data_IF_719253390699
#
_entry.id   IF_719253390699
#
_cell.length_a   1.000
_cell.length_b   1.000
_cell.length_c   1.000
_cell.angle_alpha   90.00
_cell.angle_beta   90.00
_cell.angle_gamma   90.00
#
_symmetry.space_group_name_H-M   'P 1'
#
loop_
_entity.id
_entity.type
_entity.pdbx_description
1 polymer ?
#
# COMPACT_ATOMS: atom_id res chain seq x y z
N UNK A 1 2.72 -20.97 53.09
CA UNK A 1 2.39 -21.08 51.94
C UNK A 1 1.78 -19.43 51.42
N UNK A 2 1.39 -18.62 51.78
CA UNK A 2 1.19 -16.80 51.55
C UNK A 2 2.59 -16.51 51.08
N UNK A 3 3.95 -16.98 51.41
CA UNK A 3 5.16 -15.99 50.55
C UNK A 3 5.16 -16.42 48.89
N UNK A 4 4.44 -17.75 48.81
CA UNK A 4 4.94 -18.61 47.58
C UNK A 4 3.72 -18.32 46.39
N UNK A 5 2.50 -18.30 46.84
CA UNK A 5 1.20 -17.48 46.55
C UNK A 5 2.19 -15.88 45.86
N UNK A 6 2.47 -15.19 46.73
CA UNK A 6 3.02 -13.79 46.58
C UNK A 6 3.96 -13.65 45.18
N UNK A 7 4.91 -15.03 45.57
CA UNK A 7 6.18 -15.04 44.27
C UNK A 7 5.52 -15.83 42.93
N UNK A 8 4.51 -16.29 42.79
CA UNK A 8 3.90 -16.74 41.92
C UNK A 8 3.68 -15.74 41.37
N UNK A 9 1.75 -15.45 41.82
CA UNK A 9 1.99 -14.07 41.40
C UNK A 9 2.54 -12.57 40.57
N UNK A 10 3.79 -12.86 41.59
CA UNK A 10 4.58 -11.59 41.01
C UNK A 10 5.23 -11.65 39.73
N UNK A 11 5.90 -13.39 39.38
CA UNK A 11 6.01 -13.71 38.49
C UNK A 11 5.13 -13.63 37.18
N UNK A 12 3.67 -14.41 37.37
CA UNK A 12 2.75 -13.70 36.05
C UNK A 12 3.23 -13.02 36.06
N UNK A 13 2.65 -11.38 36.71
CA UNK A 13 2.54 -10.34 36.33
C UNK A 13 3.48 -10.17 35.28
N UNK A 14 4.77 -10.43 35.46
CA UNK A 14 6.06 -10.36 34.50
C UNK A 14 5.82 -10.52 33.24
N UNK A 15 5.65 -12.08 33.73
CA UNK A 15 5.28 -12.95 32.52
C UNK A 15 4.08 -12.27 31.11
N UNK A 16 2.95 -11.63 32.25
CA UNK A 16 1.81 -10.98 31.41
C UNK A 16 2.23 -9.51 30.45
N UNK A 17 3.17 -8.63 31.51
CA UNK A 17 3.59 -7.32 31.12
C UNK A 17 4.58 -7.80 30.09
N UNK A 18 5.46 -8.70 29.94
CA UNK A 18 6.70 -9.19 28.49
C UNK A 18 5.78 -9.79 27.62
N UNK A 19 5.07 -10.39 27.69
CA UNK A 19 3.86 -11.01 26.59
C UNK A 19 3.07 -9.95 25.96
N UNK A 20 2.37 -8.75 26.92
CA UNK A 20 2.06 -7.54 26.44
C UNK A 20 2.68 -6.60 25.50
N UNK A 21 4.01 -6.89 26.05
CA UNK A 21 5.22 -5.40 25.19
C UNK A 21 5.31 -6.27 23.95
N UNK A 22 5.66 -8.05 23.41
CA UNK A 22 5.94 -8.25 22.53
C UNK A 22 4.93 -8.32 21.81
N UNK A 23 3.37 -8.65 22.07
CA UNK A 23 2.45 -8.59 20.95
C UNK A 23 2.39 -6.85 20.62
N UNK A 24 2.80 -5.46 21.58
CA UNK A 24 2.34 -4.92 20.65
C UNK A 24 3.85 -4.35 20.13
N UNK A 25 4.68 -4.93 20.10
CA UNK A 25 6.19 -4.62 19.24
C UNK A 25 5.70 -5.31 17.94
N UNK A 26 5.33 -6.78 18.25
CA UNK A 26 4.72 -7.50 16.64
C UNK A 26 3.80 -6.80 16.17
N UNK A 27 2.92 -6.31 16.81
CA UNK A 27 2.02 -5.20 16.30
C UNK A 27 1.96 -4.17 15.19
N UNK A 28 3.51 -3.26 15.85
CA UNK A 28 3.77 -2.14 15.61
C UNK A 28 4.51 -2.84 14.22
N UNK A 29 5.55 -3.76 14.08
CA UNK A 29 6.46 -4.21 13.35
C UNK A 29 5.02 -4.57 12.14
N UNK A 30 3.72 -5.35 12.26
CA UNK A 30 3.23 -5.60 11.12
C UNK A 30 2.50 -4.31 10.85
N UNK A 31 1.88 -3.31 11.46
CA UNK A 31 1.21 -1.63 10.89
C UNK A 31 2.69 -1.06 10.29
N UNK A 32 3.87 -1.15 10.60
CA UNK A 32 5.06 -0.90 9.47
C UNK A 32 5.61 -1.62 8.83
N UNK A 33 5.38 -3.14 8.33
CA UNK A 33 5.25 -3.84 7.22
C UNK A 33 4.37 -2.95 6.23
N UNK A 34 2.79 -3.25 6.61
CA UNK A 34 1.84 -3.10 6.29
C UNK A 34 2.02 -1.91 5.26
N UNK A 35 2.37 -0.68 6.11
CA UNK A 35 2.54 0.86 5.72
C UNK A 35 3.52 0.80 4.47
N UNK A 36 4.95 -0.12 4.84
CA UNK A 36 5.90 -0.13 4.13
C UNK A 36 5.42 -0.76 2.86
N UNK A 37 5.07 -1.83 2.50
CA UNK A 37 4.34 -2.57 1.30
C UNK A 37 3.27 -2.00 0.91
N UNK A 38 2.21 -1.05 1.56
CA UNK A 38 1.28 -0.63 1.08
C UNK A 38 1.70 0.26 0.47
N UNK A 39 2.70 0.99 0.64
CA UNK A 39 3.24 2.08 0.06
C UNK A 39 3.78 1.97 -1.44
N UNK A 40 3.23 1.49 -2.32
CA UNK A 40 3.06 1.34 -3.58
C UNK A 40 3.08 2.83 -4.10
N UNK A 41 3.67 4.33 -3.63
CA UNK A 41 3.98 5.26 -3.73
C UNK A 41 4.73 5.86 -5.26
N UNK A 42 3.95 6.35 -6.24
CA UNK A 42 4.68 6.68 -7.24
C UNK A 42 3.93 7.45 -7.96
N UNK A 43 4.20 8.44 -8.55
CA UNK A 43 3.11 9.13 -9.61
C UNK A 43 2.87 8.74 -10.29
N UNK A 44 1.95 8.34 -11.32
CA UNK A 44 1.42 8.04 -12.73
C UNK A 44 1.04 9.62 -13.28
N UNK A 45 1.67 9.71 -14.35
CA UNK A 45 1.20 10.85 -14.99
C UNK A 45 0.83 9.91 -16.69
N UNK A 46 -0.30 10.90 -16.87
CA UNK A 46 -0.68 10.91 -18.35
C UNK A 46 -0.31 11.58 -19.21
N UNK A 47 0.99 11.43 -20.39
CA UNK A 47 0.99 12.43 -21.41
C UNK A 47 0.45 12.28 -22.40
N UNK A 48 -0.50 12.51 -22.69
CA UNK A 48 -1.13 12.82 -24.40
C UNK A 48 0.11 12.93 -25.44
N UNK A 49 -0.02 11.42 -25.55
CA UNK A 49 1.01 11.81 -27.44
C UNK A 49 -0.07 11.92 -28.61
N UNK A 50 0.64 13.06 -29.64
CA UNK A 50 0.41 13.51 -30.33
C UNK A 50 -0.49 13.12 -31.71
N UNK A 51 -0.46 11.59 -31.48
CA UNK A 51 -0.48 10.16 -32.59
C UNK A 51 -1.30 9.22 -32.55
N UNK A 52 -2.10 9.43 -31.67
CA UNK A 52 -3.04 8.56 -31.68
C UNK A 52 -2.39 7.25 -30.27
N UNK A 53 -2.18 7.84 -28.89
CA UNK A 53 -1.66 6.76 -27.72
C UNK A 53 -1.85 8.27 -26.25
N UNK A 54 -2.14 7.61 -24.91
CA UNK A 54 -1.68 8.04 -24.28
C UNK A 54 -0.47 7.11 -23.82
N UNK A 55 0.41 7.97 -23.83
CA UNK A 55 2.19 7.38 -22.63
C UNK A 55 1.59 7.82 -20.83
N UNK A 56 1.81 6.50 -20.67
CA UNK A 56 1.82 6.38 -19.05
C UNK A 56 3.37 6.49 -18.96
N UNK A 57 3.77 7.80 -17.95
CA UNK A 57 4.91 7.77 -17.27
C UNK A 57 4.66 7.31 -15.88
N UNK A 58 5.67 6.45 -15.35
CA UNK A 58 5.47 5.85 -14.17
C UNK A 58 6.65 6.43 -13.38
N UNK A 59 6.74 7.41 -12.02
CA UNK A 59 7.79 7.80 -11.52
C UNK A 59 7.87 7.20 -9.64
N UNK A 60 8.56 6.16 -9.72
CA UNK A 60 8.72 5.82 -8.42
C UNK A 60 9.12 6.90 -7.43
N UNK A 61 8.93 6.54 -6.24
CA UNK A 61 9.02 7.67 -5.01
C UNK A 61 10.91 7.79 -4.97
N UNK A 62 11.24 6.74 -5.08
CA UNK A 62 12.81 6.10 -4.81
C UNK A 62 13.96 7.54 -5.93
N UNK A 63 13.13 8.38 -6.80
CA UNK A 63 13.94 9.43 -7.22
C UNK A 63 14.54 9.02 -8.58
N UNK A 64 13.78 8.18 -8.89
CA UNK A 64 14.26 7.19 -9.99
C UNK A 64 13.85 7.93 -11.24
N UNK A 65 14.46 7.73 -12.50
CA UNK A 65 14.32 8.32 -13.98
C UNK A 65 12.98 7.98 -14.09
N UNK A 66 12.20 8.98 -14.94
CA UNK A 66 10.27 8.42 -15.12
C UNK A 66 10.86 7.35 -16.42
N UNK A 67 10.09 6.60 -16.16
CA UNK A 67 9.86 5.55 -17.12
C UNK A 67 8.72 5.30 -17.92
N UNK A 68 9.09 4.64 -19.23
CA UNK A 68 7.68 4.64 -19.65
C UNK A 68 7.22 3.08 -19.47
N UNK A 69 6.35 3.23 -19.36
CA UNK A 69 5.40 1.78 -18.84
C UNK A 69 4.01 1.17 -19.59
N UNK A 70 4.36 0.21 -20.22
CA UNK A 70 2.92 -0.03 -20.10
C UNK A 70 2.00 -0.20 -19.17
N UNK A 71 0.68 0.17 -19.48
CA UNK A 71 -0.58 0.43 -17.88
C UNK A 71 -1.37 -1.06 -18.83
N UNK A 72 -1.62 -1.98 -17.96
CA UNK A 72 -2.73 -2.70 -17.56
C UNK A 72 -3.66 -2.79 -16.76
N UNK A 73 -5.19 -2.25 -16.99
CA UNK A 73 -5.73 -2.75 -16.20
C UNK A 73 -6.55 -3.85 -15.94
N UNK A 74 -6.23 -4.59 -14.48
CA UNK A 74 -6.25 -6.09 -14.32
C UNK A 74 -7.82 -6.06 -13.88
N UNK A 75 -8.18 -5.01 -12.99
CA UNK A 75 -9.66 -5.16 -12.26
C UNK A 75 -10.18 -3.47 -11.67
N UNK A 76 -10.73 -3.21 -12.50
CA UNK A 76 -11.73 -2.12 -12.18
C UNK A 76 -12.96 -1.88 -11.34
N UNK A 77 -12.59 -1.97 -9.97
CA UNK A 77 -13.54 -2.05 -8.73
C UNK A 77 -14.42 -0.58 -8.61
N UNK A 78 -15.76 -0.61 -8.13
CA UNK A 78 -16.21 0.25 -7.41
C UNK A 78 -15.38 1.49 -6.42
N UNK A 79 -14.49 0.67 -5.52
CA UNK A 79 -13.72 1.33 -4.71
C UNK A 79 -12.23 1.02 -4.95
N UNK A 80 -11.99 0.09 -6.12
CA UNK A 80 -10.38 -0.40 -5.70
C UNK A 80 -10.08 -0.88 -6.77
N UNK A 81 -9.17 -0.70 -7.15
CA UNK A 81 -8.31 -0.50 -8.76
C UNK A 81 -7.28 -1.25 -9.00
N UNK A 82 -6.84 -2.24 -9.60
CA UNK A 82 -5.30 -3.19 -9.73
C UNK A 82 -5.30 -2.72 -11.18
N UNK A 83 -4.15 -2.01 -11.13
CA UNK A 83 -3.42 -1.57 -11.81
C UNK A 83 -2.13 -2.73 -12.21
N UNK A 84 -1.76 -3.34 -13.44
CA UNK A 84 0.01 -3.93 -13.96
C UNK A 84 0.37 -3.02 -14.12
N UNK A 85 1.56 -2.11 -13.83
CA UNK A 85 3.00 -1.63 -14.35
C UNK A 85 3.94 -2.61 -14.70
N UNK A 86 4.10 -2.59 -15.99
CA UNK A 86 5.43 -3.40 -16.15
C UNK A 86 5.19 -4.29 -15.53
N UNK A 87 4.33 -5.16 -15.68
CA UNK A 87 4.19 -6.56 -14.59
C UNK A 87 4.13 -6.47 -13.18
N UNK A 88 4.54 -5.43 -12.78
CA UNK A 88 4.30 -5.06 -11.03
C UNK A 88 2.81 -4.75 -10.68
N UNK A 89 2.29 -5.58 -9.91
CA UNK A 89 0.62 -5.09 -9.54
C UNK A 89 0.56 -3.92 -8.51
N UNK A 90 -0.11 -3.12 -8.78
CA UNK A 90 -0.43 -2.21 -7.86
C UNK A 90 -1.69 -1.98 -7.43
N UNK A 91 -1.94 -1.89 -6.27
CA UNK A 91 -3.52 -1.73 -5.79
C UNK A 91 -3.55 -0.07 -5.64
N UNK A 92 -5.10 0.27 -6.25
CA UNK A 92 -5.28 1.88 -5.55
C UNK A 92 -6.18 1.71 -4.82
N UNK A 93 -6.22 2.23 -3.37
CA UNK A 93 -7.66 2.42 -2.54
C UNK A 93 -7.61 3.58 -2.60
N UNK A 94 -9.15 4.34 -2.77
CA UNK A 94 -9.63 4.76 -2.62
C UNK A 94 -9.65 6.23 -1.95
N UNK A 95 -8.35 6.04 -0.88
CA UNK A 95 -7.72 7.20 -0.27
C UNK A 95 -6.32 7.27 -1.10
N UNK A 96 -5.43 6.35 -1.51
CA UNK A 96 -4.33 6.74 -2.28
C UNK A 96 -4.10 8.27 -3.29
N UNK A 97 -5.43 8.45 -3.27
CA UNK A 97 -5.17 9.77 -3.94
C UNK A 97 -5.90 10.56 -3.74
N UNK A 98 -6.67 11.76 -4.73
CA UNK A 98 -7.82 12.70 -4.51
C UNK A 98 -8.44 12.14 -5.13
N UNK A 99 -10.05 12.59 -5.06
CA UNK A 99 -11.40 11.59 -5.64
C UNK A 99 -11.03 12.38 -6.95
N UNK A 100 -11.04 13.88 -7.43
CA UNK A 100 -10.66 14.34 -8.86
C UNK A 100 -9.70 12.88 -9.73
N UNK A 101 -8.60 12.72 -9.01
CA UNK A 101 -8.02 12.48 -9.70
C UNK A 101 -8.19 10.74 -10.30
N UNK A 102 -8.54 10.14 -9.02
CA UNK A 102 -8.91 8.66 -9.26
C UNK A 102 -9.93 8.71 -10.39
N UNK A 103 -10.94 9.50 -10.27
CA UNK A 103 -11.73 9.97 -11.58
C UNK A 103 -11.35 10.08 -12.69
N UNK A 104 -10.85 10.92 -13.21
CA UNK A 104 -10.30 11.14 -14.28
C UNK A 104 -9.26 10.15 -14.84
N UNK A 105 -8.27 8.90 -13.58
CA UNK A 105 -7.55 7.85 -14.17
C UNK A 105 -8.69 7.46 -15.13
N UNK A 106 -9.68 6.41 -14.03
CA UNK A 106 -10.98 5.79 -14.51
C UNK A 106 -11.79 5.89 -16.05
N UNK A 107 -11.53 7.42 -16.34
CA UNK A 107 -11.97 7.75 -17.55
C UNK A 107 -10.97 7.23 -18.09
N UNK A 108 -9.84 7.25 -18.13
CA UNK A 108 -8.60 7.08 -19.45
C UNK A 108 -8.78 5.58 -19.05
N UNK A 109 -8.74 4.70 -18.25
CA UNK A 109 -8.58 3.55 -18.34
C UNK A 109 -9.85 2.51 -18.78
N UNK A 110 -11.10 3.27 -19.21
CA UNK A 110 -12.18 2.98 -19.81
C UNK A 110 -11.85 3.62 -21.20
N UNK A 111 -11.23 4.05 -21.63
CA UNK A 111 -11.20 4.55 -22.97
C UNK A 111 -9.48 3.89 -23.32
N UNK A 112 -8.91 2.95 -23.18
CA UNK A 112 -8.13 2.03 -23.51
C UNK A 112 -7.57 0.96 -23.60
N UNK A 113 -9.12 0.37 -23.03
CA UNK A 113 -9.80 -0.94 -23.51
C UNK A 113 -10.72 -0.73 -24.90
#
# INVERSE_FOLDING_TARGET
MALLALLVCYGSAWLVGLAMAWLLLMALLLIVWWLEHGRACGELRIVPQEKIGCRWDWRPRSGDLRQDVALQCRYLGPWLIALEIDGSRLWLWPDSSSRESLRQLRRWLVQSD
#
